data_IF_590308996831
#
_entry.id   IF_590308996831
#
_cell.length_a   1.000
_cell.length_b   1.000
_cell.length_c   1.000
_cell.angle_alpha   90.00
_cell.angle_beta   90.00
_cell.angle_gamma   90.00
#
_symmetry.space_group_name_H-M   'P 1'
#
loop_
_entity.id
_entity.type
_entity.pdbx_description
1 polymer ?
#
# COMPACT_ATOMS: atom_id res chain seq x y z
N UNK A 1 -51.10 32.51 20.16
CA UNK A 1 -49.87 32.71 20.67
C UNK A 1 -49.20 34.20 19.73
N UNK A 2 -49.51 34.80 20.00
CA UNK A 2 -48.83 36.30 19.67
C UNK A 2 -47.63 36.47 20.13
N UNK A 3 -45.90 35.59 19.30
CA UNK A 3 -44.65 35.75 19.49
C UNK A 3 -44.60 37.43 19.39
N UNK A 4 -44.07 37.80 20.18
CA UNK A 4 -43.40 39.24 20.23
C UNK A 4 -42.54 39.50 19.17
N UNK A 5 -43.06 40.47 18.38
CA UNK A 5 -42.59 40.72 17.23
C UNK A 5 -40.60 40.85 16.83
N UNK A 6 -40.94 41.95 18.25
CA UNK A 6 -39.16 42.18 18.25
C UNK A 6 -38.42 40.98 19.34
N UNK A 7 -38.80 40.13 19.59
CA UNK A 7 -38.21 39.21 20.52
C UNK A 7 -36.74 38.65 19.94
N UNK A 8 -35.97 38.67 18.40
CA UNK A 8 -34.77 38.99 18.48
C UNK A 8 -34.00 39.69 18.68
N UNK A 9 -34.54 41.12 18.55
CA UNK A 9 -33.29 42.03 19.41
C UNK A 9 -33.42 42.33 20.77
N UNK A 10 -31.79 42.16 21.06
CA UNK A 10 -31.55 42.42 22.36
C UNK A 10 -31.18 43.67 22.48
N UNK A 11 -32.19 44.36 23.62
CA UNK A 11 -31.55 45.71 23.85
C UNK A 11 -29.79 45.97 24.34
N UNK A 12 -29.49 44.99 24.91
CA UNK A 12 -28.82 45.05 25.97
C UNK A 12 -26.96 44.88 25.23
N UNK A 13 -27.32 44.06 24.11
CA UNK A 13 -26.26 43.64 22.45
C UNK A 13 -26.01 45.05 21.38
N UNK A 14 -25.14 45.94 22.19
CA UNK A 14 -24.38 46.82 21.35
C UNK A 14 -23.67 46.68 19.96
N UNK A 15 -23.60 45.00 19.54
CA UNK A 15 -23.16 44.88 18.06
C UNK A 15 -24.06 44.33 17.54
N UNK A 16 -25.25 43.81 17.82
CA UNK A 16 -26.36 43.55 16.68
C UNK A 16 -27.23 45.28 16.49
N UNK A 17 -27.41 45.84 17.52
CA UNK A 17 -27.69 47.00 17.65
C UNK A 17 -26.75 47.83 16.27
N UNK A 18 -25.51 47.78 16.60
CA UNK A 18 -24.51 48.60 15.28
C UNK A 18 -24.89 47.99 13.80
N UNK A 19 -24.71 46.60 14.23
CA UNK A 19 -24.96 45.73 12.97
C UNK A 19 -26.87 46.23 12.08
N UNK A 20 -27.34 46.09 13.05
CA UNK A 20 -28.27 46.46 12.76
C UNK A 20 -28.70 48.68 11.72
N UNK A 21 -28.29 49.06 12.49
CA UNK A 21 -28.12 50.45 11.89
C UNK A 21 -27.34 50.45 10.58
N UNK A 22 -25.99 49.73 10.79
CA UNK A 22 -25.10 49.87 9.40
C UNK A 22 -25.57 49.02 8.36
N UNK A 23 -26.86 48.27 8.39
CA UNK A 23 -27.44 47.11 7.18
C UNK A 23 -28.30 48.11 6.80
N UNK A 24 -29.29 48.88 7.70
CA UNK A 24 -30.34 49.86 6.89
C UNK A 24 -29.54 50.88 6.56
N UNK A 25 -28.83 51.69 6.93
CA UNK A 25 -27.87 52.61 6.15
C UNK A 25 -27.63 52.01 4.77
N UNK A 26 -27.11 50.97 4.73
CA UNK A 26 -26.54 50.21 3.24
C UNK A 26 -27.19 49.69 2.48
N UNK A 27 -28.52 49.56 2.79
CA UNK A 27 -29.67 48.40 2.02
C UNK A 27 -30.93 49.21 2.20
N UNK A 28 -31.26 50.33 2.69
CA UNK A 28 -32.66 50.76 3.00
C UNK A 28 -32.53 52.42 4.10
N UNK A 29 -32.03 53.44 3.06
CA UNK A 29 -31.63 54.52 2.99
C UNK A 29 -32.94 55.22 3.95
N UNK A 30 -34.27 55.15 3.32
CA UNK A 30 -35.27 55.61 3.71
C UNK A 30 -35.68 55.45 4.72
N UNK A 31 -35.64 54.00 5.10
CA UNK A 31 -36.12 52.97 6.34
C UNK A 31 -35.17 53.47 7.39
N UNK A 32 -33.63 54.01 7.56
CA UNK A 32 -32.85 54.32 8.58
C UNK A 32 -33.37 55.72 9.27
N UNK A 33 -34.39 56.68 8.13
CA UNK A 33 -34.89 57.85 8.85
C UNK A 33 -36.15 57.33 10.29
N UNK A 34 -36.76 56.54 9.55
CA UNK A 34 -37.77 55.84 10.43
C UNK A 34 -37.20 54.81 11.15
N UNK A 35 -36.36 54.07 11.26
CA UNK A 35 -35.58 53.64 12.44
C UNK A 35 -34.49 54.27 13.30
N UNK A 36 -33.68 55.20 13.36
CA UNK A 36 -33.05 56.05 13.99
C UNK A 36 -32.84 57.65 13.80
N UNK A 37 -34.46 57.88 13.36
CA UNK A 37 -34.25 59.65 13.35
C UNK A 37 -33.71 60.26 12.19
N UNK A 38 -34.13 61.18 11.69
CA UNK A 38 -33.53 62.47 10.98
C UNK A 38 -31.60 62.67 11.64
N UNK A 39 -31.26 62.33 12.73
CA UNK A 39 -30.02 62.52 13.68
C UNK A 39 -28.95 61.38 12.68
N UNK A 40 -27.42 61.68 12.00
CA UNK A 40 -26.77 61.36 11.59
C UNK A 40 -26.08 61.24 13.06
N UNK A 41 -25.04 59.91 13.13
CA UNK A 41 -24.14 59.34 13.86
C UNK A 41 -24.25 58.92 15.28
N UNK A 42 -25.26 59.15 16.02
CA UNK A 42 -25.34 58.41 17.20
C UNK A 42 -26.25 57.26 17.42
N UNK A 43 -25.41 56.04 18.28
CA UNK A 43 -26.59 55.11 18.90
C UNK A 43 -27.43 55.01 19.18
N UNK A 44 -28.61 55.15 18.66
CA UNK A 44 -30.07 55.51 18.99
C UNK A 44 -30.00 54.34 20.09
N UNK A 45 -31.02 54.33 21.20
CA UNK A 45 -31.20 53.45 22.46
C UNK A 45 -32.39 52.26 21.54
N UNK A 46 -31.83 50.86 22.07
CA UNK A 46 -32.57 50.12 21.64
C UNK A 46 -34.36 50.24 21.28
N UNK A 47 -34.74 51.24 22.88
CA UNK A 47 -35.82 51.27 22.90
C UNK A 47 -36.67 52.66 21.51
N UNK A 48 -35.63 53.38 21.12
CA UNK A 48 -36.51 53.74 19.80
C UNK A 48 -36.84 52.51 18.66
N UNK A 49 -36.17 51.79 18.08
CA UNK A 49 -35.87 50.91 17.35
C UNK A 49 -36.82 50.06 17.78
N UNK A 50 -37.42 49.50 18.68
CA UNK A 50 -38.24 48.63 19.45
C UNK A 50 -39.86 49.89 19.26
N UNK A 51 -40.02 50.87 19.26
CA UNK A 51 -41.52 51.66 19.42
C UNK A 51 -41.52 52.37 18.00
N UNK A 52 -40.13 52.23 16.83
CA UNK A 52 -40.80 52.38 15.19
C UNK A 52 -40.98 50.95 14.71
N UNK A 53 -40.69 49.80 14.99
CA UNK A 53 -41.13 48.76 14.86
C UNK A 53 -42.80 48.47 15.16
N UNK A 54 -42.72 48.64 16.57
CA UNK A 54 -44.55 48.89 16.90
C UNK A 54 -45.43 50.09 16.31
N UNK A 55 -44.83 50.97 16.04
CA UNK A 55 -46.18 51.97 15.44
C UNK A 55 -46.13 52.07 13.97
N UNK A 56 -44.95 50.91 13.23
CA UNK A 56 -45.03 51.10 11.83
C UNK A 56 -45.47 49.50 11.66
N UNK A 57 -45.91 47.95 12.26
CA UNK A 57 -45.96 47.08 12.31
C UNK A 57 -47.53 47.06 11.44
N UNK A 58 -48.55 47.93 11.19
CA UNK A 58 -49.34 47.76 10.51
C UNK A 58 -49.12 48.45 9.09
N UNK A 59 -48.12 48.87 8.19
CA UNK A 59 -47.57 49.01 6.86
C UNK A 59 -47.18 47.79 6.94
N UNK A 60 -47.85 47.23 5.27
CA UNK A 60 -47.88 46.43 4.67
C UNK A 60 -45.91 46.17 4.15
N UNK A 61 -45.93 47.40 3.76
CA UNK A 61 -44.23 47.49 3.52
C UNK A 61 -43.09 47.65 4.10
N UNK A 62 -43.56 48.14 5.48
CA UNK A 62 -42.30 48.14 6.85
C UNK A 62 -42.82 46.37 7.07
N UNK A 63 -43.61 45.67 7.12
CA UNK A 63 -43.46 44.26 7.68
C UNK A 63 -42.65 43.22 6.76
N UNK A 64 -42.60 43.83 5.41
CA UNK A 64 -42.18 43.43 4.53
C UNK A 64 -40.27 43.39 4.62
N UNK A 65 -39.94 44.63 4.89
CA UNK A 65 -38.55 45.33 5.05
C UNK A 65 -38.08 44.67 6.53
N UNK A 66 -38.90 44.59 7.65
CA UNK A 66 -38.59 44.21 8.49
C UNK A 66 -38.04 42.66 8.84
N UNK A 67 -38.80 41.64 8.07
CA UNK A 67 -39.07 40.20 7.81
C UNK A 67 -37.52 40.20 7.04
N UNK A 68 -36.92 40.87 6.03
CA UNK A 68 -35.91 41.06 5.39
C UNK A 68 -34.48 41.07 6.11
N UNK A 69 -34.53 41.99 6.87
CA UNK A 69 -33.77 42.70 8.24
C UNK A 69 -33.88 41.14 9.13
N UNK A 70 -35.02 41.11 9.50
CA UNK A 70 -34.92 40.43 10.86
C UNK A 70 -33.79 38.37 10.16
N UNK A 71 -34.27 38.14 8.83
CA UNK A 71 -33.42 36.85 8.03
C UNK A 71 -32.03 37.21 7.80
N UNK A 72 -31.86 38.63 7.43
CA UNK A 72 -30.20 38.92 7.58
C UNK A 72 -29.67 38.50 8.15
N UNK A 73 -30.28 39.28 10.13
CA UNK A 73 -29.21 38.88 11.13
C UNK A 73 -29.17 37.57 11.24
N UNK A 74 -29.91 36.64 10.90
CA UNK A 74 -30.55 35.11 11.28
C UNK A 74 -29.32 34.81 10.38
N UNK A 75 -29.05 35.13 9.23
CA UNK A 75 -28.05 34.46 8.73
C UNK A 75 -26.33 35.31 8.57
N UNK A 76 -26.02 35.98 9.47
CA UNK A 76 -25.11 36.80 9.91
C UNK A 76 -25.28 36.24 10.94
N UNK A 77 -25.35 35.51 12.33
CA UNK A 77 -25.41 34.70 13.55
C UNK A 77 -24.97 34.12 13.10
N UNK A 78 -25.75 32.57 11.91
CA UNK A 78 -25.18 31.56 11.52
C UNK A 78 -23.79 31.60 11.08
N UNK A 79 -23.71 32.26 9.87
CA UNK A 79 -21.81 33.01 9.36
C UNK A 79 -20.89 33.35 10.46
N UNK A 80 -21.41 33.56 11.41
CA UNK A 80 -20.30 33.93 12.57
C UNK A 80 -20.22 32.56 13.26
N UNK A 81 -20.76 31.34 13.39
CA UNK A 81 -20.54 30.67 13.86
C UNK A 81 -19.21 29.63 13.55
N UNK A 82 -18.28 29.56 14.71
CA UNK A 82 -16.75 29.16 14.21
C UNK A 82 -16.35 27.79 13.42
N UNK A 83 -17.60 26.94 14.02
CA UNK A 83 -17.60 25.31 13.65
C UNK A 83 -18.21 25.31 12.04
N UNK A 84 -18.82 26.20 11.24
CA UNK A 84 -19.11 25.76 10.24
C UNK A 84 -18.89 26.98 9.04
N UNK A 85 -17.90 26.29 8.70
CA UNK A 85 -17.44 27.17 6.77
C UNK A 85 -18.25 26.87 5.99
N UNK A 86 -19.44 28.12 5.49
CA UNK A 86 -19.81 27.58 4.36
C UNK A 86 -19.33 27.72 3.30
N UNK A 87 -19.15 27.22 1.79
CA UNK A 87 -18.68 27.13 1.08
C UNK A 87 -20.37 26.91 -0.85
N UNK A 88 -19.22 28.02 -1.72
CA UNK A 88 -20.02 27.75 -2.73
C UNK A 88 -19.44 26.86 -3.99
N UNK A 89 -19.94 25.85 -4.44
CA UNK A 89 -19.03 24.88 -5.47
C UNK A 89 -20.30 24.68 -6.66
N UNK A 90 -19.48 25.31 -8.01
CA UNK A 90 -19.89 24.72 -9.39
C UNK A 90 -20.11 23.80 -9.74
N UNK A 91 -20.97 22.79 -9.87
CA UNK A 91 -20.80 21.29 -10.45
C UNK A 91 -21.19 21.53 -11.86
N UNK A 92 -21.66 20.27 -11.68
CA UNK A 92 -22.05 19.91 -13.45
C UNK A 92 -23.33 19.54 -12.88
N UNK A 93 -24.04 19.80 -13.89
CA UNK A 93 -26.00 19.65 -13.52
C UNK A 93 -26.10 18.37 -13.91
N UNK A 94 -25.33 17.31 -14.20
CA UNK A 94 -25.95 15.93 -14.33
C UNK A 94 -25.02 15.01 -12.75
N UNK A 95 -24.28 15.68 -12.41
CA UNK A 95 -23.38 15.82 -10.52
C UNK A 95 -24.50 15.96 -9.95
N UNK A 96 -25.49 17.59 -10.35
CA UNK A 96 -26.21 17.33 -9.06
C UNK A 96 -27.31 16.83 -9.04
N UNK A 97 -27.94 16.42 -10.16
CA UNK A 97 -29.25 15.49 -10.48
C UNK A 97 -28.78 14.03 -9.44
N UNK A 98 -27.62 13.87 -9.51
CA UNK A 98 -27.53 12.46 -8.97
C UNK A 98 -27.18 12.76 -7.08
N UNK A 99 -26.16 13.80 -7.23
CA UNK A 99 -26.55 13.91 -5.97
C UNK A 99 -28.09 14.27 -5.19
N UNK A 100 -28.44 14.77 -5.36
CA UNK A 100 -30.36 14.79 -5.42
C UNK A 100 -31.09 13.78 -5.33
N UNK A 101 -30.44 12.54 -5.95
CA UNK A 101 -30.83 11.62 -6.08
C UNK A 101 -30.77 10.64 -5.04
N UNK A 102 -29.39 10.64 -4.65
CA UNK A 102 -29.09 9.56 -4.00
C UNK A 102 -29.26 10.51 -2.23
N UNK A 103 -29.73 11.93 -2.41
CA UNK A 103 -30.16 12.37 -1.30
C UNK A 103 -31.25 12.31 -0.93
N UNK A 104 -32.39 11.89 -2.15
CA UNK A 104 -34.28 11.30 -1.97
C UNK A 104 -33.90 9.95 -1.33
N UNK A 105 -33.26 9.20 -1.71
CA UNK A 105 -33.30 7.73 -1.86
C UNK A 105 -32.82 7.85 -0.21
N UNK A 106 -31.98 8.71 0.42
CA UNK A 106 -31.33 8.09 1.86
C UNK A 106 -32.10 9.24 2.75
N UNK A 107 -33.27 9.98 2.59
CA UNK A 107 -34.15 11.00 3.56
C UNK A 107 -32.96 11.97 4.05
N UNK A 108 -31.76 12.17 3.51
CA UNK A 108 -30.97 12.80 3.80
C UNK A 108 -30.94 14.54 3.00
N UNK A 109 -30.27 14.97 3.50
CA UNK A 109 -29.79 16.45 3.07
C UNK A 109 -28.58 16.46 2.02
N UNK A 110 -28.58 17.01 0.96
CA UNK A 110 -27.26 16.86 0.24
C UNK A 110 -26.00 17.28 0.80
N UNK A 111 -26.05 18.35 1.82
CA UNK A 111 -24.78 18.35 2.29
C UNK A 111 -24.18 17.12 3.15
N UNK A 112 -25.14 16.06 3.97
CA UNK A 112 -25.42 15.50 4.73
C UNK A 112 -24.85 13.60 3.95
N UNK A 113 -25.33 14.07 3.01
CA UNK A 113 -24.59 12.61 1.76
C UNK A 113 -23.14 13.11 0.89
N UNK A 114 -22.71 14.14 1.22
CA UNK A 114 -21.65 14.41 0.53
C UNK A 114 -20.20 14.62 1.56
N UNK A 115 -20.93 14.80 2.48
CA UNK A 115 -20.04 14.47 4.05
C UNK A 115 -19.93 13.00 3.95
N UNK A 116 -21.44 11.90 3.94
CA UNK A 116 -20.64 10.37 3.85
C UNK A 116 -20.01 10.07 3.03
N UNK A 117 -20.14 10.33 1.95
CA UNK A 117 -19.80 9.72 0.67
C UNK A 117 -18.11 10.32 0.94
N UNK A 118 -17.93 11.40 1.36
CA UNK A 118 -16.55 11.86 0.98
C UNK A 118 -15.65 11.06 2.56
N UNK A 119 -16.09 10.85 3.51
CA UNK A 119 -15.86 10.17 4.13
C UNK A 119 -15.97 8.49 4.58
N UNK A 120 -16.61 7.71 3.41
CA UNK A 120 -16.27 6.56 3.19
C UNK A 120 -15.23 6.42 2.22
N UNK A 121 -14.92 7.82 0.96
CA UNK A 121 -14.00 7.68 0.13
C UNK A 121 -12.89 7.72 0.70
N UNK A 122 -12.34 8.48 2.15
CA UNK A 122 -11.02 8.72 2.66
C UNK A 122 -10.68 7.33 3.57
N UNK A 123 -11.94 6.63 3.46
CA UNK A 123 -12.08 5.49 4.89
C UNK A 123 -11.46 4.15 4.06
N UNK A 124 -11.85 4.57 2.38
CA UNK A 124 -11.96 3.60 1.67
C UNK A 124 -9.91 3.64 1.26
N UNK A 125 -9.64 4.93 1.04
CA UNK A 125 -8.23 5.28 0.85
C UNK A 125 -7.39 5.04 1.72
N UNK A 126 -7.47 5.16 3.07
CA UNK A 126 -6.84 4.69 4.36
C UNK A 126 -6.81 3.03 4.22
N UNK A 127 -7.30 1.82 3.91
CA UNK A 127 -7.51 0.75 4.03
C UNK A 127 -6.81 0.73 2.98
N UNK A 128 -6.72 0.82 1.08
CA UNK A 128 -6.18 0.67 0.39
C UNK A 128 -4.24 0.92 0.47
N UNK A 129 -4.50 1.73 1.04
CA UNK A 129 -2.94 2.18 1.52
C UNK A 129 -2.41 1.48 2.77
N UNK A 130 -2.71 0.88 3.70
CA UNK A 130 -2.72 0.72 4.52
C UNK A 130 -2.32 -1.07 4.13
N UNK A 131 -3.25 -1.52 2.95
CA UNK A 131 -3.31 -3.28 2.98
C UNK A 131 -1.93 -3.17 1.95
N UNK A 132 -1.68 -2.18 0.90
CA UNK A 132 -0.37 -1.24 0.19
C UNK A 132 0.73 -1.45 0.59
N UNK A 133 1.20 -0.94 1.80
CA UNK A 133 1.60 -1.18 2.60
C UNK A 133 2.26 -3.08 3.07
N UNK A 134 1.08 -3.61 3.69
CA UNK A 134 1.35 -4.39 3.85
C UNK A 134 1.99 -5.74 2.56
N UNK A 135 1.11 -5.55 1.99
CA UNK A 135 1.95 -6.29 0.44
C UNK A 135 3.15 -5.79 0.57
N UNK A 136 3.58 -4.43 0.51
CA UNK A 136 4.82 -4.37 0.15
C UNK A 136 5.78 -5.10 1.01
N UNK A 137 5.56 -4.79 2.11
CA UNK A 137 6.39 -5.27 3.25
C UNK A 137 6.64 -7.09 3.22
N UNK A 138 5.72 -7.71 3.15
CA UNK A 138 5.21 -8.77 2.69
C UNK A 138 6.39 -9.48 1.55
N UNK A 139 6.62 -8.59 0.37
CA UNK A 139 7.34 -9.25 -0.77
C UNK A 139 8.29 -8.61 -0.59
N UNK A 140 9.08 -7.45 -0.19
CA UNK A 140 10.06 -7.62 0.37
C UNK A 140 10.55 -8.64 1.18
N UNK A 141 10.04 -8.78 2.27
CA UNK A 141 10.57 -10.01 2.96
C UNK A 141 10.97 -10.91 2.38
N UNK A 142 9.69 -11.61 1.05
CA UNK A 142 9.89 -12.47 0.28
C UNK A 142 11.02 -12.49 -0.23
N UNK A 143 11.54 -11.67 -1.07
CA UNK A 143 12.66 -11.68 -1.75
C UNK A 143 14.10 -11.34 -0.69
N UNK A 144 13.98 -10.83 0.21
CA UNK A 144 15.12 -11.50 1.03
C UNK A 144 14.65 -12.70 1.44
N UNK A 145 13.94 -13.49 1.62
CA UNK A 145 14.53 -15.38 2.63
C UNK A 145 14.81 -15.76 0.98
N UNK A 146 14.30 -15.53 -0.38
CA UNK A 146 14.80 -15.93 -1.32
C UNK A 146 15.83 -15.69 -1.79
N UNK A 147 16.57 -14.53 -1.74
CA UNK A 147 18.02 -14.21 -1.68
C UNK A 147 19.01 -15.15 -0.34
N UNK A 148 18.72 -15.25 0.88
CA UNK A 148 19.42 -15.87 1.59
C UNK A 148 19.30 -17.47 1.36
N UNK A 149 18.43 -18.07 0.33
CA UNK A 149 18.13 -19.28 -0.07
C UNK A 149 18.83 -19.57 -0.97
N UNK A 150 19.40 -18.97 -1.71
CA UNK A 150 20.31 -18.90 -2.77
C UNK A 150 21.88 -18.86 -2.80
N UNK A 151 21.88 -17.61 -2.00
CA UNK A 151 23.26 -17.60 -0.56
C UNK A 151 23.56 -19.03 -0.84
N UNK A 152 22.80 -19.78 0.46
CA UNK A 152 22.64 -20.82 1.14
C UNK A 152 23.04 -21.68 -0.27
N UNK A 153 22.38 -22.10 -0.95
CA UNK A 153 22.29 -23.10 -1.72
C UNK A 153 23.44 -23.44 -2.74
N UNK A 154 24.32 -21.83 -2.91
CA UNK A 154 25.37 -21.28 -3.70
C UNK A 154 26.28 -21.74 -2.86
N UNK A 155 26.19 -21.08 -1.41
CA UNK A 155 27.93 -21.71 -1.26
C UNK A 155 27.88 -23.48 -0.70
N UNK A 156 26.73 -24.23 -0.39
CA UNK A 156 26.42 -25.38 -0.07
C UNK A 156 27.30 -26.03 -1.63
N UNK A 157 27.00 -25.29 -3.09
CA UNK A 157 27.69 -26.06 -3.83
C UNK A 157 28.68 -26.45 -4.57
N UNK A 158 29.44 -24.61 -3.84
CA UNK A 158 31.34 -24.17 -3.74
C UNK A 158 31.40 -25.41 -2.47
N UNK A 159 30.97 -25.65 -1.40
CA UNK A 159 32.21 -26.75 -0.92
C UNK A 159 31.80 -28.28 -1.14
N UNK A 160 30.86 -28.66 -2.53
CA UNK A 160 31.20 -29.70 -2.77
C UNK A 160 31.93 -29.82 -4.29
N UNK A 161 31.85 -28.72 -4.57
CA UNK A 161 33.10 -28.61 -5.43
C UNK A 161 34.18 -28.67 -5.19
N UNK A 162 34.37 -28.26 -4.17
CA UNK A 162 35.67 -27.72 -3.29
C UNK A 162 36.28 -28.92 -3.21
N UNK A 163 35.33 -29.95 -2.71
CA UNK A 163 35.53 -31.26 -1.97
C UNK A 163 36.00 -32.27 -3.08
N UNK A 164 35.52 -32.01 -4.20
CA UNK A 164 35.44 -32.74 -5.41
C UNK A 164 36.85 -32.76 -5.84
N UNK A 165 37.06 -31.09 -5.82
CA UNK A 165 38.70 -30.98 -6.54
C UNK A 165 39.42 -31.77 -5.73
N UNK A 166 39.37 -31.42 -4.54
CA UNK A 166 40.60 -31.96 -3.68
C UNK A 166 40.87 -33.76 -3.49
N UNK A 167 39.72 -34.51 -3.72
CA UNK A 167 39.52 -35.67 -4.21
C UNK A 167 40.01 -35.95 -5.03
N UNK A 168 39.87 -35.57 -6.26
CA UNK A 168 40.40 -35.73 -7.49
C UNK A 168 41.89 -35.28 -7.60
N UNK A 169 42.29 -34.48 -6.81
CA UNK A 169 43.94 -34.10 -6.97
C UNK A 169 44.46 -35.35 -5.74
N UNK A 170 44.09 -35.87 -4.98
CA UNK A 170 44.07 -36.73 -4.43
C UNK A 170 44.38 -38.04 -4.84
N UNK A 171 43.59 -37.85 -5.59
CA UNK A 171 43.22 -39.73 -6.80
C UNK A 171 44.54 -39.15 -7.24
N UNK A 172 44.51 -38.16 -8.50
CA UNK A 172 46.14 -38.11 -9.21
C UNK A 172 47.63 -38.29 -8.40
N UNK A 173 47.74 -37.87 -7.15
CA UNK A 173 48.81 -38.14 -6.52
C UNK A 173 48.82 -39.10 -6.57
N UNK A 174 48.05 -40.57 -5.67
CA UNK A 174 47.61 -41.71 -5.42
C UNK A 174 48.28 -42.20 -6.68
N UNK A 175 47.65 -41.95 -7.71
CA UNK A 175 48.00 -42.63 -8.86
C UNK A 175 49.77 -42.34 -9.11
N UNK A 176 49.70 -41.11 -9.46
CA UNK A 176 51.21 -40.65 -9.31
C UNK A 176 52.25 -41.84 -8.65
N UNK A 177 52.37 -42.04 -7.44
CA UNK A 177 53.07 -42.71 -6.26
C UNK A 177 53.15 -44.07 -6.66
N UNK A 178 51.54 -45.19 -7.49
CA UNK A 178 51.66 -45.93 -7.70
C UNK A 178 52.51 -46.10 -9.01
N UNK A 179 52.32 -45.29 -10.02
CA UNK A 179 53.31 -45.23 -11.17
C UNK A 179 54.71 -45.17 -10.51
N UNK A 180 55.06 -44.24 -10.18
CA UNK A 180 56.65 -44.29 -9.60
C UNK A 180 56.82 -45.83 -8.85
N UNK A 181 55.97 -46.06 -8.18
CA UNK A 181 56.89 -47.62 -7.55
C UNK A 181 56.70 -48.79 -7.82
N UNK A 182 55.40 -49.13 -9.60
CA UNK A 182 55.50 -49.98 -10.24
C UNK A 182 56.77 -49.91 -10.91
N UNK A 183 57.18 -48.95 -11.67
CA UNK A 183 58.23 -48.67 -12.40
C UNK A 183 57.86 -49.34 -13.77
N UNK A 184 56.69 -48.58 -14.09
CA UNK A 184 56.00 -48.38 -15.89
C UNK A 184 55.76 -47.78 -16.24
N UNK A 185 56.60 -47.06 -17.72
CA UNK A 185 55.33 -46.01 -18.18
C UNK A 185 54.52 -46.07 -18.38
N UNK A 186 53.51 -45.09 -18.57
CA UNK A 186 51.88 -44.87 -18.59
C UNK A 186 50.81 -45.67 -19.86
N UNK A 187 52.23 -46.98 -20.27
CA UNK A 187 51.44 -47.50 -21.59
C UNK A 187 51.31 -49.01 -22.03
N UNK A 188 51.53 -49.32 -19.96
CA UNK A 188 51.46 -50.96 -20.02
C UNK A 188 50.73 -51.21 -18.98
N UNK A 189 50.00 -51.99 -19.71
CA UNK A 189 48.65 -53.00 -18.77
C UNK A 189 48.96 -53.61 -17.40
N UNK A 190 48.27 -52.95 -16.56
CA UNK A 190 48.41 -53.23 -15.18
C UNK A 190 48.20 -54.92 -14.88
N UNK A 191 49.01 -55.81 -14.35
CA UNK A 191 48.92 -57.12 -13.82
C UNK A 191 47.65 -56.86 -13.29
N UNK A 192 46.80 -58.68 -13.39
CA UNK A 192 45.98 -58.34 -12.83
C UNK A 192 46.21 -58.71 -11.18
N UNK A 193 46.99 -58.53 -10.34
CA UNK A 193 47.62 -58.48 -9.16
C UNK A 193 47.23 -56.79 -8.56
N UNK A 194 47.71 -56.16 -9.49
CA UNK A 194 47.75 -54.60 -9.36
C UNK A 194 46.30 -54.46 -9.23
N UNK A 195 45.45 -54.45 -10.43
CA UNK A 195 44.52 -53.87 -10.39
C UNK A 195 43.48 -54.27 -9.14
N UNK A 196 43.39 -55.31 -8.32
CA UNK A 196 42.47 -55.59 -7.34
C UNK A 196 43.18 -55.08 -6.16
N UNK A 197 44.46 -54.46 -6.26
CA UNK A 197 45.16 -53.98 -5.15
C UNK A 197 44.64 -52.25 -5.30
N UNK A 198 44.31 -51.71 -6.59
CA UNK A 198 43.74 -50.36 -6.95
C UNK A 198 42.08 -50.21 -6.53
N UNK A 199 41.81 -51.58 -7.10
CA UNK A 199 40.17 -51.06 -6.81
C UNK A 199 39.85 -51.40 -4.91
N UNK A 200 40.34 -52.03 -4.47
CA UNK A 200 40.46 -52.07 -3.14
C UNK A 200 40.93 -51.06 -2.17
N UNK A 201 41.87 -49.99 -2.70
CA UNK A 201 42.17 -48.73 -2.53
C UNK A 201 40.88 -47.71 -2.61
N UNK A 202 40.36 -48.05 -3.90
CA UNK A 202 39.54 -47.24 -4.56
C UNK A 202 37.83 -46.98 -3.98
N UNK A 203 37.78 -48.13 -3.43
CA UNK A 203 36.45 -48.88 -2.67
C UNK A 203 36.28 -48.02 -1.58
N UNK A 204 36.85 -47.89 -0.89
CA UNK A 204 37.05 -46.81 0.25
C UNK A 204 36.54 -45.26 -0.04
N UNK A 205 37.48 -44.99 -0.91
CA UNK A 205 37.21 -43.37 -1.29
C UNK A 205 36.03 -43.27 -2.40
N UNK A 206 35.43 -44.18 -3.01
CA UNK A 206 34.19 -44.05 -3.90
C UNK A 206 32.56 -43.81 -2.61
N UNK A 207 33.33 -44.64 -1.59
CA UNK A 207 31.89 -44.56 -0.63
C UNK A 207 31.68 -43.76 0.13
N UNK A 208 33.45 -42.88 0.38
CA UNK A 208 33.25 -41.38 0.49
C UNK A 208 33.02 -40.07 0.25
N UNK A 209 32.81 -40.59 -1.71
CA UNK A 209 32.45 -39.30 -2.44
C UNK A 209 30.81 -39.34 -2.53
N UNK A 210 30.42 -40.76 -2.52
CA UNK A 210 29.06 -41.11 -2.94
C UNK A 210 28.41 -40.42 -1.34
N UNK A 211 28.55 -40.78 -0.49
CA UNK A 211 28.19 -40.27 0.88
C UNK A 211 27.89 -38.26 0.69
N UNK A 212 28.82 -37.66 -0.23
CA UNK A 212 29.08 -36.22 -0.24
C UNK A 212 28.12 -35.95 -1.23
N UNK A 213 27.78 -36.95 -2.53
CA UNK A 213 27.25 -36.82 -3.44
C UNK A 213 25.37 -37.25 -3.03
N UNK A 214 24.91 -37.93 -2.47
CA UNK A 214 23.54 -37.69 -1.37
C UNK A 214 23.33 -36.74 -1.18
N UNK A 215 24.36 -35.94 -0.27
CA UNK A 215 23.76 -34.75 0.38
C UNK A 215 23.75 -33.66 -0.49
N UNK A 216 24.14 -33.41 -1.90
CA UNK A 216 23.72 -33.15 -3.10
C UNK A 216 21.73 -33.07 -3.70
N UNK A 217 21.81 -34.52 -3.80
CA UNK A 217 20.37 -34.92 -4.11
C UNK A 217 19.68 -34.61 -3.40
N UNK A 218 19.44 -34.31 -1.73
CA UNK A 218 18.98 -33.61 -0.99
C UNK A 218 18.53 -32.18 -1.12
N UNK A 219 19.84 -31.67 -1.86
CA UNK A 219 19.79 -29.79 -1.80
C UNK A 219 19.18 -30.06 -3.19
N UNK A 220 18.98 -30.29 -4.36
CA UNK A 220 18.22 -30.38 -5.57
C UNK A 220 18.36 -31.39 -6.48
N UNK A 221 17.66 -32.83 -6.75
CA UNK A 221 17.42 -32.90 -8.30
C UNK A 221 16.22 -33.55 -8.39
N UNK A 222 15.22 -32.66 -9.71
CA UNK A 222 13.79 -33.32 -9.59
C UNK A 222 14.31 -34.38 -11.23
N UNK A 223 15.59 -34.96 -11.31
CA UNK A 223 16.19 -35.62 -12.26
C UNK A 223 16.77 -36.82 -11.77
N UNK A 224 17.43 -37.79 -12.63
CA UNK A 224 18.00 -39.17 -11.85
C UNK A 224 19.31 -38.53 -11.45
N UNK A 225 19.72 -39.22 -10.27
CA UNK A 225 20.85 -39.20 -9.51
C UNK A 225 21.93 -39.70 -10.31
N UNK A 226 22.91 -38.51 -9.85
CA UNK A 226 24.58 -38.68 -10.15
C UNK A 226 25.11 -39.97 -10.21
N UNK A 227 24.61 -40.75 -9.57
CA UNK A 227 25.06 -42.41 -9.36
C UNK A 227 24.39 -43.38 -10.56
N UNK A 228 22.78 -43.25 -11.01
CA UNK A 228 22.17 -43.23 -11.64
C UNK A 228 22.96 -42.92 -13.56
N UNK A 229 23.56 -42.09 -13.72
CA UNK A 229 24.39 -41.57 -14.95
C UNK A 229 25.60 -42.05 -15.13
N UNK A 230 26.17 -41.91 -13.62
CA UNK A 230 27.74 -42.45 -14.00
C UNK A 230 27.66 -44.06 -14.20
N UNK A 231 26.46 -44.82 -13.58
CA UNK A 231 26.10 -46.04 -13.77
C UNK A 231 26.06 -46.69 -15.39
N UNK A 232 24.98 -45.62 -16.12
CA UNK A 232 24.82 -45.34 -17.38
C UNK A 232 25.95 -45.55 -18.21
N UNK A 233 26.92 -44.43 -17.80
CA UNK A 233 28.21 -44.14 -18.49
C UNK A 233 29.28 -45.53 -18.26
N UNK A 234 29.23 -46.28 -17.44
CA UNK A 234 30.21 -46.97 -17.20
C UNK A 234 29.78 -48.18 -17.76
N UNK A 235 28.04 -48.74 -17.61
CA UNK A 235 27.66 -49.50 -18.71
C UNK A 235 28.01 -49.09 -20.08
N UNK A 236 27.74 -48.38 -20.36
CA UNK A 236 28.11 -47.56 -21.78
C UNK A 236 29.39 -48.01 -22.45
N UNK A 237 30.34 -47.54 -21.39
CA UNK A 237 31.82 -48.14 -21.67
C UNK A 237 32.14 -49.32 -21.98
N UNK A 238 31.48 -50.19 -20.93
CA UNK A 238 31.59 -51.64 -20.64
C UNK A 238 31.35 -52.31 -22.16
N UNK A 239 29.70 -51.82 -22.46
CA UNK A 239 29.38 -52.42 -23.53
C UNK A 239 30.35 -51.90 -24.71
N UNK A 240 30.88 -50.88 -25.12
CA UNK A 240 32.36 -50.46 -26.06
C UNK A 240 33.21 -51.63 -25.73
N UNK A 241 34.00 -51.94 -24.98
CA UNK A 241 34.62 -52.22 -24.35
C UNK A 241 34.47 -54.02 -24.74
N UNK A 242 33.71 -54.67 -24.55
CA UNK A 242 32.69 -55.87 -24.93
C UNK A 242 32.31 -55.81 -26.49
N UNK A 243 32.45 -55.00 -27.23
CA UNK A 243 32.02 -54.68 -28.65
C UNK A 243 33.26 -54.33 -28.99
N UNK A 244 34.64 -54.30 -29.12
CA UNK A 244 35.85 -54.18 -29.35
C UNK A 244 36.70 -55.43 -29.17
N UNK A 245 36.00 -56.35 -28.87
CA UNK A 245 36.78 -58.22 -28.61
C UNK A 245 35.70 -58.46 -29.43
N UNK A 246 36.50 -58.63 -30.72
CA UNK A 246 35.99 -59.55 -31.56
C UNK A 246 36.22 -60.38 -31.62
N UNK A 247 35.47 -61.86 -31.57
CA UNK A 247 36.18 -63.39 -31.64
C UNK A 247 36.05 -64.07 -32.84
N UNK A 248 37.40 -64.11 -33.64
CA UNK A 248 38.01 -65.12 -34.19
C UNK A 248 38.38 -64.66 -35.52
N UNK A 249 40.00 -64.69 -35.28
CA UNK A 249 40.53 -65.15 -36.37
C UNK A 249 40.28 -66.28 -36.31
N UNK A 250 40.06 -67.00 -37.99
CA UNK A 250 40.47 -68.34 -38.31
C UNK A 250 42.16 -67.96 -39.30
#
# INVERSE_FOLDING_TARGET
>A
MFTNPYAWIDPNDPDQLRWIAEYLCRKHPVFQQVFMGGGSAHHEPASHLINAIETNMNDPWFREHYGKLRNAWRQKKVRQQRDKKSATFMLPVATLTKLEKLANQRHQTKVKVLSTVIADAWHDHQRATANAQKAKAAYQQQLKNQRANYEEREQAYQRVIETLLTAVAEHIDQRCSLEAKVGGSDSLPLEAGDIATYEALMEPHLAALESHLTNLTLVRFKGESLSKQLANLVQARKQVAEALTIPGEP
#
